data_IF_705776633929
#
_entry.id   IF_705776633929
#
_cell.length_a   1.000
_cell.length_b   1.000
_cell.length_c   1.000
_cell.angle_alpha   90.00
_cell.angle_beta   90.00
_cell.angle_gamma   90.00
#
_symmetry.space_group_name_H-M   'P 1'
#
loop_
_entity.id
_entity.type
_entity.pdbx_description
1 polymer ?
#
# COMPACT_ATOMS: atom_id res chain seq x y z
N UNK A 1 -26.28 -9.67 1.56
CA UNK A 1 -25.43 -8.50 1.04
C UNK A 1 -24.17 -8.47 0.00
N UNK A 2 -24.57 -7.99 -0.70
CA UNK A 2 -23.45 -7.78 -1.82
C UNK A 2 -22.03 -7.67 -1.04
N UNK A 3 -21.12 -7.99 -1.15
CA UNK A 3 -19.64 -7.86 -0.52
C UNK A 3 -19.09 -6.62 -1.12
N UNK A 4 -18.67 -5.29 -0.84
CA UNK A 4 -18.38 -4.21 -1.06
C UNK A 4 -17.08 -5.05 -2.11
N UNK A 5 -16.51 -4.59 -3.24
CA UNK A 5 -14.79 -4.65 -4.08
C UNK A 5 -14.67 -3.16 -4.29
N UNK A 6 -13.32 -3.66 -3.78
CA UNK A 6 -12.44 -2.35 -4.08
C UNK A 6 -11.24 -2.64 -4.89
N UNK A 7 -11.52 -1.49 -5.91
CA UNK A 7 -9.89 -1.76 -6.77
C UNK A 7 -8.67 -1.04 -6.15
N UNK A 8 -7.79 -1.84 -5.73
CA UNK A 8 -6.70 -2.18 -5.11
C UNK A 8 -5.20 -2.47 -5.96
N UNK A 9 -3.86 -1.61 -5.55
CA UNK A 9 -2.46 -1.51 -5.77
C UNK A 9 -2.16 -2.50 -4.85
N UNK A 10 -1.00 -3.09 -5.25
CA UNK A 10 0.36 -3.97 -4.93
C UNK A 10 1.79 -3.30 -5.28
N UNK A 11 1.76 -2.17 -4.08
CA UNK A 11 3.31 -1.55 -4.69
C UNK A 11 4.12 -2.55 -4.64
N UNK A 12 5.25 -2.63 -5.65
CA UNK A 12 6.44 -3.27 -5.75
C UNK A 12 8.16 -2.42 -6.06
N UNK A 13 9.01 -3.20 -5.66
CA UNK A 13 10.31 -2.56 -6.45
C UNK A 13 10.35 -2.42 -7.80
N UNK A 14 11.29 -1.65 -8.00
CA UNK A 14 10.97 -2.37 -9.76
C UNK A 14 11.87 -2.94 -9.97
N UNK A 15 11.57 -3.97 -11.27
CA UNK A 15 11.80 -4.85 -11.40
C UNK A 15 11.14 -6.16 -10.94
N UNK A 16 10.39 -5.82 -9.69
CA UNK A 16 9.57 -7.44 -8.88
C UNK A 16 8.17 -7.49 -9.12
N UNK A 17 7.67 -6.51 -10.22
CA UNK A 17 6.17 -6.08 -10.36
C UNK A 17 5.78 -7.60 -10.69
N UNK A 18 6.15 -8.08 -11.94
CA UNK A 18 6.07 -9.34 -12.18
C UNK A 18 5.64 -10.77 -11.12
N UNK A 19 6.79 -10.60 -10.39
CA UNK A 19 6.70 -11.78 -9.00
C UNK A 19 5.88 -10.68 -8.22
N UNK A 20 5.68 -9.88 -7.50
CA UNK A 20 4.34 -9.65 -6.63
C UNK A 20 2.81 -10.27 -7.72
N UNK A 21 2.55 -9.86 -9.08
CA UNK A 21 1.88 -10.11 -10.07
C UNK A 21 1.20 -11.47 -10.20
N UNK A 22 2.71 -13.20 -10.00
CA UNK A 22 2.47 -14.09 -9.69
C UNK A 22 2.11 -14.51 -8.62
N UNK A 23 2.41 -13.96 -7.21
CA UNK A 23 1.94 -13.80 -6.03
C UNK A 23 0.48 -13.81 -6.01
N UNK A 24 -0.09 -13.13 -6.48
CA UNK A 24 -1.69 -12.60 -6.37
C UNK A 24 -2.43 -13.63 -6.81
N UNK A 25 -1.91 -14.40 -8.43
CA UNK A 25 -2.85 -15.30 -9.18
C UNK A 25 -2.16 -16.43 -8.21
N UNK A 26 -1.31 -16.51 -7.58
CA UNK A 26 -0.78 -18.64 -6.82
C UNK A 26 -1.89 -17.77 -5.56
N UNK A 27 -2.67 -17.00 -5.45
CA UNK A 27 -3.29 -16.91 -4.01
C UNK A 27 -5.09 -16.36 -4.99
N UNK A 28 -5.28 -17.53 -6.36
CA UNK A 28 -6.54 -17.34 -6.76
C UNK A 28 -6.68 -15.38 -7.14
N UNK A 29 -5.91 -14.56 -7.18
CA UNK A 29 -6.19 -12.91 -7.30
C UNK A 29 -5.67 -12.32 -8.67
N UNK A 30 -6.84 -12.21 -9.33
CA UNK A 30 -6.48 -12.20 -10.82
C UNK A 30 -5.99 -10.36 -10.95
N UNK A 31 -4.71 -10.51 -11.29
CA UNK A 31 -3.95 -9.15 -11.26
C UNK A 31 -3.90 -8.34 -12.41
N UNK A 32 -3.35 -6.87 -13.16
CA UNK A 32 -2.85 -6.56 -13.82
C UNK A 32 -1.79 -6.11 -13.87
N UNK A 33 -0.20 -6.53 -13.84
CA UNK A 33 1.00 -5.77 -13.88
C UNK A 33 1.22 -4.71 -14.82
N UNK A 34 1.63 -3.89 -13.42
CA UNK A 34 1.88 -2.48 -14.05
C UNK A 34 3.38 -2.20 -13.45
N UNK A 35 4.20 -1.01 -14.22
CA UNK A 35 5.36 0.03 -13.42
C UNK A 35 5.27 0.08 -12.10
N UNK A 36 5.39 -0.61 -11.03
CA UNK A 36 5.77 -0.10 -9.63
C UNK A 36 4.74 -0.65 -8.84
N UNK A 37 3.66 -1.90 -9.63
CA UNK A 37 2.77 -2.46 -8.83
C UNK A 37 2.23 -3.41 -9.36
N UNK A 38 1.04 -3.88 -8.97
CA UNK A 38 0.05 -5.01 -9.44
C UNK A 38 -1.35 -4.20 -8.79
N UNK A 39 -2.42 -4.51 -10.18
CA UNK A 39 -3.56 -3.32 -10.10
C UNK A 39 -4.60 -4.81 -9.63
N UNK A 40 -5.46 -5.06 -8.70
CA UNK A 40 -6.33 -6.26 -8.93
C UNK A 40 -7.57 -5.31 -7.99
N UNK A 41 -8.88 -6.50 -8.77
CA UNK A 41 -9.98 -6.24 -7.55
C UNK A 41 -9.80 -6.46 -5.98
N UNK A 42 -10.88 -6.74 -5.19
CA UNK A 42 -10.73 -7.77 -4.11
C UNK A 42 -11.87 -6.92 -2.81
N UNK A 43 -12.32 -8.05 -2.05
CA UNK A 43 -12.62 -7.72 -1.23
C UNK A 43 -12.15 -7.09 0.21
N UNK A 44 -12.72 -6.94 1.14
CA UNK A 44 -12.09 -6.91 3.17
C UNK A 44 -10.91 -7.84 3.23
N UNK A 45 -11.55 -9.63 2.56
CA UNK A 45 -10.87 -10.71 2.93
C UNK A 45 -9.59 -10.82 1.70
N UNK A 46 -9.60 -10.26 0.44
CA UNK A 46 -8.92 -10.63 -0.91
C UNK A 46 -7.37 -9.47 -0.15
N UNK A 47 -8.14 -8.39 0.26
CA UNK A 47 -6.91 -7.59 1.22
C UNK A 47 -6.44 -7.80 2.11
N UNK A 48 -6.82 -8.80 3.04
CA UNK A 48 -6.25 -9.24 4.03
C UNK A 48 -5.75 -10.38 3.44
N UNK A 49 -5.80 -10.90 3.02
CA UNK A 49 -5.24 -12.42 2.19
C UNK A 49 -3.68 -11.57 1.61
N UNK A 50 -4.05 -10.60 0.51
CA UNK A 50 -2.72 -9.97 0.31
C UNK A 50 -1.65 -8.99 1.32
N UNK A 51 -2.37 -8.94 2.18
CA UNK A 51 -1.18 -8.05 3.02
C UNK A 51 -0.60 -9.13 4.15
N UNK A 52 -1.43 -10.43 4.17
CA UNK A 52 -1.11 -11.39 5.16
C UNK A 52 -0.45 -12.55 4.23
N UNK A 53 0.31 -12.53 3.06
CA UNK A 53 0.55 -13.63 2.10
C UNK A 53 1.91 -13.19 1.29
N UNK A 54 1.66 -11.87 0.50
CA UNK A 54 2.26 -11.37 -0.11
C UNK A 54 3.85 -10.92 0.71
N UNK A 55 4.90 -11.57 -0.51
CA UNK A 55 6.29 -11.71 0.73
C UNK A 55 7.26 -10.67 -0.59
N UNK A 56 6.95 -10.19 -1.51
CA UNK A 56 7.72 -9.65 -2.59
C UNK A 56 6.96 -7.71 -2.66
N UNK A 57 5.78 -7.55 -2.48
CA UNK A 57 5.19 -6.23 -2.25
C UNK A 57 5.63 -5.44 -1.43
N UNK A 58 5.68 -4.51 -0.83
CA UNK A 58 6.09 -3.21 -0.17
C UNK A 58 4.68 -3.02 0.35
N UNK A 59 3.69 -2.86 0.02
CA UNK A 59 2.35 -2.10 -0.06
C UNK A 59 1.38 -2.70 -0.25
N UNK A 60 -0.42 -2.73 0.33
CA UNK A 60 -1.39 -2.68 -0.20
C UNK A 60 -2.07 -2.00 0.08
N UNK A 61 -2.88 -1.22 -1.00
CA UNK A 61 -3.54 0.31 -1.09
C UNK A 61 -5.04 0.14 -1.72
N UNK A 62 -5.81 0.50 -1.06
CA UNK A 62 -7.06 1.04 -2.28
C UNK A 62 -6.79 2.00 -2.93
N UNK A 63 -7.52 2.01 -3.78
CA UNK A 63 -8.01 2.97 -5.03
C UNK A 63 -8.99 4.08 -4.82
N UNK A 64 -8.69 5.01 -4.29
CA UNK A 64 -10.02 5.98 -4.12
C UNK A 64 -10.59 6.53 -5.03
N UNK A 65 -9.46 6.63 -5.94
CA UNK A 65 -10.08 7.60 -7.05
C UNK A 65 -8.74 7.71 -8.01
N UNK A 66 -9.21 7.94 -9.07
CA UNK A 66 -7.78 8.79 -10.21
C UNK A 66 -8.58 9.30 -11.10
N UNK A 67 -7.60 10.30 -11.53
CA UNK A 67 -7.92 11.54 -12.32
C UNK A 67 -6.93 12.29 -13.57
N UNK A 68 -6.80 12.89 -14.22
CA UNK A 68 -6.00 13.61 -14.66
C UNK A 68 -6.24 14.95 -14.32
N UNK A 69 -4.97 15.60 -13.61
CA UNK A 69 -4.82 16.84 -13.17
C UNK A 69 -3.62 17.85 -12.99
N UNK A 70 -4.43 19.17 -13.79
CA UNK A 70 -3.50 19.74 -14.42
C UNK A 70 -3.22 21.44 -13.01
N UNK A 71 -3.79 22.02 -12.13
CA UNK A 71 -4.81 22.85 -11.94
C UNK A 71 -4.93 22.47 -10.26
N UNK A 72 -4.23 23.54 -8.81
CA UNK A 72 -4.85 23.28 -7.28
C UNK A 72 -6.47 23.00 -7.42
N UNK A 73 -7.16 23.47 -8.19
CA UNK A 73 -8.31 24.14 -8.31
C UNK A 73 -9.41 22.54 -8.30
N UNK A 74 -8.65 22.69 -10.08
CA UNK A 74 -8.92 20.67 -10.67
C UNK A 74 -8.47 19.99 -9.36
N UNK A 75 -7.62 19.82 -8.43
CA UNK A 75 -6.96 18.97 -7.34
C UNK A 75 -8.24 18.58 -6.22
N UNK A 76 -8.36 19.62 -5.72
CA UNK A 76 -9.76 19.90 -4.54
C UNK A 76 -10.89 19.96 -4.79
N UNK A 77 -11.33 19.83 -6.19
CA UNK A 77 -12.89 19.73 -6.89
C UNK A 77 -12.49 18.71 -6.99
N UNK A 78 -11.81 17.62 -7.81
CA UNK A 78 -12.16 16.20 -7.96
C UNK A 78 -11.86 15.11 -6.71
N UNK A 79 -10.63 15.62 -5.94
CA UNK A 79 -10.79 15.17 -5.02
C UNK A 79 -12.13 15.19 -3.63
N UNK A 80 -12.54 16.18 -3.66
CA UNK A 80 -13.63 16.65 -3.04
C UNK A 80 -14.97 15.81 -3.65
N UNK A 81 -14.73 15.07 -4.78
CA UNK A 81 -15.87 14.80 -5.55
C UNK A 81 -15.78 13.55 -4.82
N UNK A 82 -14.88 12.55 -4.41
CA UNK A 82 -14.75 11.00 -4.05
C UNK A 82 -15.77 10.86 -2.91
N UNK A 83 -16.05 9.71 -3.09
CA UNK A 83 -17.05 9.57 -1.63
C UNK A 83 -16.43 8.97 -0.32
N UNK A 84 -15.85 10.05 0.06
CA UNK A 84 -14.74 9.80 1.33
C UNK A 84 -15.81 9.18 2.65
N UNK A 85 -16.94 9.16 2.82
CA UNK A 85 -17.94 8.74 3.79
C UNK A 85 -17.92 7.73 3.71
N UNK A 86 -17.97 6.64 2.88
CA UNK A 86 -17.65 5.45 2.65
C UNK A 86 -16.58 4.66 3.01
N UNK A 87 -15.37 5.52 3.06
CA UNK A 87 -13.80 4.95 3.51
C UNK A 87 -13.63 5.48 5.10
N UNK A 88 -14.11 7.03 5.61
CA UNK A 88 -13.25 7.63 6.49
C UNK A 88 -15.07 8.12 7.66
N UNK A 89 -14.84 7.41 8.28
CA UNK A 89 -15.92 7.74 9.82
C UNK A 89 -15.24 9.12 10.17
N UNK A 90 -16.52 10.32 10.49
CA UNK A 90 -16.06 11.47 10.71
C UNK A 90 -15.06 12.10 12.06
N UNK A 91 -14.45 11.11 12.72
CA UNK A 91 -13.70 11.06 13.73
C UNK A 91 -11.97 10.70 13.42
N UNK A 92 -12.10 10.19 12.08
CA UNK A 92 -10.55 9.62 11.07
C UNK A 92 -9.61 10.21 11.40
N UNK A 93 -8.54 9.84 12.29
CA UNK A 93 -7.52 10.49 11.88
C UNK A 93 -6.86 10.06 10.37
N UNK A 94 -6.83 10.80 9.60
CA UNK A 94 -5.76 10.99 8.03
C UNK A 94 -4.56 11.77 7.95
N UNK A 95 -3.73 11.35 8.17
CA UNK A 95 -2.41 12.42 7.15
C UNK A 95 -2.44 11.79 6.03
N UNK A 96 -2.33 12.71 5.22
CA UNK A 96 -1.94 12.61 3.38
C UNK A 96 -0.42 12.60 3.33
N UNK A 97 -0.05 11.62 2.95
CA UNK A 97 1.67 11.83 1.90
C UNK A 97 1.14 11.84 1.15
N UNK A 98 1.92 12.29 0.37
CA UNK A 98 1.88 13.26 -1.17
C UNK A 98 3.63 12.53 -1.94
N UNK A 99 3.21 12.27 -3.33
CA UNK A 99 4.84 12.48 -4.13
C UNK A 99 4.26 13.34 -5.79
N UNK A 100 4.70 13.84 -6.49
CA UNK A 100 4.75 14.12 -7.06
C UNK A 100 6.40 14.03 -8.32
N UNK A 101 5.68 13.41 -9.77
CA UNK A 101 6.90 13.35 -10.43
C UNK A 101 6.07 13.56 -11.94
N UNK A 102 7.01 14.12 -12.25
CA UNK A 102 7.08 14.81 -14.10
C UNK A 102 5.38 15.41 -13.97
N UNK A 103 5.30 16.33 -13.09
CA UNK A 103 3.81 16.91 -13.53
C UNK A 103 3.96 18.39 -13.20
N UNK A 104 2.68 19.30 -13.94
CA UNK A 104 2.64 20.59 -13.34
C UNK A 104 2.48 21.00 -11.75
N UNK A 105 1.76 20.31 -10.88
CA UNK A 105 1.75 19.74 -9.58
C UNK A 105 2.68 19.39 -9.13
N UNK A 106 4.13 20.23 -8.64
CA UNK A 106 5.23 19.60 -8.32
C UNK A 106 5.34 19.62 -6.81
N UNK A 107 4.79 20.95 -6.32
CA UNK A 107 4.81 21.30 -4.76
C UNK A 107 3.80 20.26 -3.89
N UNK A 108 4.47 19.31 -3.32
CA UNK A 108 4.19 17.73 -3.01
C UNK A 108 3.51 18.65 -1.82
N UNK A 109 3.65 19.47 -0.36
CA UNK A 109 3.32 19.83 0.28
C UNK A 109 1.50 20.53 0.20
N UNK A 110 1.96 21.40 -1.37
CA UNK A 110 0.58 22.15 -1.58
C UNK A 110 -0.40 20.90 -1.83
N UNK A 111 0.20 20.15 -2.71
CA UNK A 111 -0.89 18.98 -3.05
C UNK A 111 -1.48 17.85 -1.53
N UNK A 112 -0.47 17.94 -0.87
CA UNK A 112 -1.10 17.31 0.55
C UNK A 112 -2.14 18.12 1.22
N UNK A 113 -2.11 19.67 1.65
CA UNK A 113 -2.91 19.98 2.08
C UNK A 113 -4.19 20.32 1.51
N UNK A 114 -3.60 20.27 0.24
CA UNK A 114 -5.32 20.60 -0.55
C UNK A 114 -5.60 19.53 -0.67
N UNK A 115 -5.69 18.38 -0.91
CA UNK A 115 -6.10 17.29 -0.76
C UNK A 115 -6.69 16.46 0.50
N UNK A 116 -6.29 16.86 1.74
CA UNK A 116 -6.72 16.97 3.40
C UNK A 116 -7.81 18.31 3.41
N UNK A 117 -7.66 19.36 2.80
CA UNK A 117 -8.59 20.44 2.44
C UNK A 117 -10.09 19.93 2.19
N UNK A 118 -9.58 19.30 0.93
CA UNK A 118 -11.03 18.95 0.12
C UNK A 118 -11.68 17.49 0.81
N UNK A 119 -11.12 16.52 1.04
CA UNK A 119 -11.72 15.80 1.72
C UNK A 119 -11.98 16.57 3.25
N UNK A 120 -11.84 16.95 4.17
CA UNK A 120 -12.45 18.14 5.14
C UNK A 120 -13.88 18.35 5.01
N UNK A 121 -13.88 18.77 3.98
CA UNK A 121 -14.84 19.92 3.63
C UNK A 121 -15.84 18.97 2.42
N UNK A 122 -15.66 17.72 2.24
CA UNK A 122 -16.35 16.59 1.79
C UNK A 122 -17.30 15.90 2.87
N UNK A 123 -16.10 15.47 3.66
CA UNK A 123 -16.92 14.89 5.35
C UNK A 123 -18.04 15.95 6.24
N UNK A 124 -17.55 17.14 6.12
CA UNK A 124 -18.66 17.91 6.82
C UNK A 124 -19.42 18.50 6.04
N UNK A 125 -19.45 18.19 4.71
CA UNK A 125 -20.64 18.47 3.80
C UNK A 125 -21.80 17.40 3.66
N UNK A 126 -20.97 15.82 3.95
CA UNK A 126 -21.95 14.77 4.23
C UNK A 126 -22.56 14.20 5.48
N UNK A 127 -22.00 14.90 6.33
CA UNK A 127 -22.20 14.61 7.80
C UNK A 127 -22.83 15.65 8.44
N UNK A 128 -23.28 17.19 7.50
CA UNK A 128 -23.67 18.55 8.00
C UNK A 128 -23.06 19.20 9.10
N UNK A 129 -21.75 18.72 9.31
CA UNK A 129 -20.98 19.67 9.96
C UNK A 129 -21.39 21.37 9.96
N UNK A 130 -20.85 21.93 10.69
CA UNK A 130 -20.62 23.72 10.47
C UNK A 130 -19.07 23.50 10.23
N UNK A 131 -18.61 24.83 9.34
CA UNK A 131 -17.60 25.03 8.94
C UNK A 131 -16.68 25.50 10.33
N UNK A 132 -17.11 26.17 11.26
CA UNK A 132 -16.74 26.33 12.64
C UNK A 132 -16.05 25.69 13.38
N UNK A 133 -16.77 24.00 13.32
CA UNK A 133 -16.52 23.09 14.14
C UNK A 133 -15.19 22.13 13.73
N UNK A 134 -13.97 22.59 14.44
CA UNK A 134 -13.30 21.44 13.54
C UNK A 134 -13.31 19.75 13.82
N UNK A 135 -13.01 18.90 12.82
CA UNK A 135 -13.73 17.45 12.76
C UNK A 135 -12.32 17.22 13.86
N UNK A 136 -12.62 16.70 14.60
CA UNK A 136 -11.81 15.91 15.71
C UNK A 136 -11.06 14.75 15.65
N UNK A 137 -9.94 14.78 15.07
CA UNK A 137 -9.08 13.54 14.38
C UNK A 137 -8.55 12.82 15.70
N UNK A 138 -9.32 11.50 16.29
CA UNK A 138 -9.33 11.30 16.88
C UNK A 138 -10.10 9.60 17.09
N UNK A 139 -10.39 9.50 16.39
CA UNK A 139 -10.82 7.94 15.89
C UNK A 139 -9.20 7.22 15.67
N UNK A 140 -10.23 6.08 14.53
CA UNK A 140 -9.14 5.22 13.78
C UNK A 140 -7.87 6.07 12.92
N UNK A 141 -6.83 5.19 12.93
CA UNK A 141 -5.82 6.03 11.78
C UNK A 141 -6.03 5.31 10.46
N UNK A 142 -6.20 6.49 9.59
CA UNK A 142 -5.92 6.06 7.99
C UNK A 142 -4.85 7.06 7.16
N UNK A 143 -3.93 6.13 6.71
CA UNK A 143 -3.03 6.45 5.93
C UNK A 143 -3.42 7.17 4.71
N UNK A 144 -3.77 7.92 3.96
CA UNK A 144 -4.02 8.46 2.93
C UNK A 144 -2.38 8.99 1.93
N UNK A 145 -2.46 8.78 0.33
CA UNK A 145 -1.40 9.25 -0.50
C UNK A 145 -2.29 9.79 -1.62
N UNK A 146 -1.55 11.06 -1.74
CA UNK A 146 -1.70 11.57 -3.11
C UNK A 146 -0.36 11.46 -4.01
N UNK A 147 -0.57 10.96 -5.32
CA UNK A 147 0.49 10.89 -6.26
C UNK A 147 0.23 11.40 -6.96
N UNK A 148 1.22 11.86 -7.61
CA UNK A 148 1.08 12.44 -8.92
C UNK A 148 2.15 12.21 -10.09
N UNK A 149 1.95 11.37 -11.19
CA UNK A 149 2.55 10.78 -12.39
C UNK A 149 2.16 11.40 -13.30
N UNK A 150 2.90 12.69 -14.15
CA UNK A 150 2.88 12.82 -15.26
C UNK A 150 1.40 13.32 -15.69
N UNK A 151 0.96 14.30 -14.88
CA UNK A 151 -0.45 14.95 -14.45
C UNK A 151 -1.44 13.98 -14.17
N UNK A 152 -1.65 12.65 -13.78
CA UNK A 152 -2.36 12.11 -13.62
C UNK A 152 -1.79 11.61 -11.96
N UNK A 153 -3.34 12.02 -11.01
CA UNK A 153 -2.87 11.40 -10.12
C UNK A 153 -4.23 10.46 -9.55
N UNK A 154 -3.32 9.71 -8.49
CA UNK A 154 -4.06 8.81 -7.65
C UNK A 154 -4.22 8.95 -6.22
N UNK A 155 -5.34 8.58 -6.16
CA UNK A 155 -5.72 8.95 -4.06
C UNK A 155 -5.88 7.60 -4.15
N UNK A 156 -4.88 6.89 -2.92
CA UNK A 156 -5.09 5.68 -2.21
C UNK A 156 -5.05 6.12 -0.63
N UNK A 157 -5.85 4.45 -0.06
CA UNK A 157 -5.80 4.43 0.99
C UNK A 157 -4.70 3.36 1.70
N UNK A 158 -4.00 3.41 2.29
CA UNK A 158 -3.30 2.49 3.00
C UNK A 158 -3.45 1.09 3.80
N UNK A 159 -3.75 0.26 3.50
CA UNK A 159 -4.32 -0.88 4.28
C UNK A 159 -3.26 -1.85 4.92
N UNK A 160 -1.78 -1.11 4.67
CA UNK A 160 -0.64 -2.27 5.59
C UNK A 160 0.19 -1.76 6.62
N UNK A 161 0.00 -0.28 6.82
CA UNK A 161 0.45 -0.02 8.14
C UNK A 161 2.23 0.67 7.75
N UNK A 162 2.84 -0.13 8.83
CA UNK A 162 4.38 -0.43 8.45
C UNK A 162 4.62 -1.52 6.86
N UNK A 163 5.22 -0.90 6.45
CA UNK A 163 6.16 -1.60 5.22
C UNK A 163 5.83 -3.00 5.29
N UNK A 164 5.54 -3.84 4.22
CA UNK A 164 5.12 -5.32 4.76
C UNK A 164 6.99 -5.93 4.53
N UNK A 165 7.91 -5.32 4.05
CA UNK A 165 9.04 -6.53 4.35
C UNK A 165 9.61 -5.95 5.79
N UNK A 166 8.71 -5.29 6.83
CA UNK A 166 8.97 -5.43 8.32
C UNK A 166 8.15 -6.69 8.60
N UNK A 167 8.75 -7.92 8.67
CA UNK A 167 8.36 -9.23 9.11
C UNK A 167 7.83 -9.39 10.64
N UNK A 168 8.40 -8.37 11.33
CA UNK A 168 8.37 -8.43 12.69
C UNK A 168 9.64 -9.20 13.05
N UNK A 169 10.31 -9.73 12.61
CA UNK A 169 10.76 -11.06 13.30
C UNK A 169 12.53 -10.57 13.56
N UNK A 170 12.83 -9.39 12.83
CA UNK A 170 13.78 -8.86 13.43
C UNK A 170 14.33 -7.94 14.63
N UNK A 171 14.93 -8.48 15.54
CA UNK A 171 14.94 -7.74 17.07
C UNK A 171 16.03 -6.80 16.69
N UNK A 172 17.10 -6.89 16.52
CA UNK A 172 18.28 -6.27 16.25
C UNK A 172 18.13 -5.26 14.95
N UNK A 173 18.95 -3.35 15.46
CA UNK A 173 18.92 -2.58 14.34
C UNK A 173 20.49 -3.53 13.94
N UNK A 174 20.89 -3.86 13.46
CA UNK A 174 21.99 -3.95 12.62
C UNK A 174 22.60 -2.77 11.65
N UNK A 175 23.87 -2.78 10.68
CA UNK A 175 23.92 -2.13 9.69
C UNK A 175 22.76 -2.21 9.08
N UNK A 176 23.02 -2.03 7.21
CA UNK A 176 21.93 -1.26 6.59
C UNK A 176 21.71 -3.13 6.07
N UNK A 177 20.84 -3.89 6.17
CA UNK A 177 20.51 -5.45 5.79
C UNK A 177 19.41 -5.04 4.78
N UNK A 178 19.77 -6.50 3.76
CA UNK A 178 18.92 -6.58 2.77
C UNK A 178 17.50 -6.71 3.28
N UNK A 179 16.84 -5.98 2.78
CA UNK A 179 15.28 -6.09 2.87
C UNK A 179 14.65 -7.62 3.06
N UNK A 180 13.47 -7.74 3.61
CA UNK A 180 12.97 -9.06 3.86
C UNK A 180 12.30 -9.36 2.25
N UNK A 181 11.60 -8.31 2.10
CA UNK A 181 11.21 -8.58 0.70
C UNK A 181 11.54 -8.70 -0.66
N UNK A 182 13.03 -8.16 -0.70
CA UNK A 182 14.22 -8.05 -1.66
C UNK A 182 14.18 -9.72 -1.47
N UNK A 183 15.06 -10.25 -0.31
CA UNK A 183 15.44 -11.41 0.30
C UNK A 183 14.42 -12.64 -0.37
N UNK A 184 13.08 -12.34 0.03
CA UNK A 184 12.51 -13.29 -0.59
C UNK A 184 12.20 -13.40 -2.37
N UNK A 185 12.17 -12.29 -3.03
CA UNK A 185 12.27 -12.20 -4.41
C UNK A 185 13.66 -13.03 -5.01
N UNK A 186 14.56 -12.53 -4.48
CA UNK A 186 15.75 -13.27 -4.94
C UNK A 186 15.97 -14.62 -5.05
N UNK A 187 15.31 -15.50 -3.71
CA UNK A 187 14.47 -16.65 -3.40
C UNK A 187 14.36 -17.26 -4.63
N UNK A 188 12.79 -16.73 -4.27
CA UNK A 188 11.58 -17.07 -5.40
C UNK A 188 12.04 -16.58 -7.12
N UNK A 189 12.85 -15.98 -7.24
CA UNK A 189 14.01 -16.00 -8.92
C UNK A 189 14.58 -17.10 -8.84
N UNK A 190 15.28 -17.83 -7.88
CA UNK A 190 16.36 -19.15 -7.89
C UNK A 190 15.21 -20.16 -8.09
N UNK A 191 16.07 -21.30 -8.59
CA UNK A 191 15.43 -22.89 -8.90
C UNK A 191 15.54 -23.80 -7.59
N UNK A 192 15.50 -22.91 -6.39
CA UNK A 192 15.38 -23.93 -5.03
C UNK A 192 14.12 -24.29 -5.07
N UNK A 193 13.96 -25.41 -4.08
CA UNK A 193 12.84 -25.86 -3.61
C UNK A 193 12.87 -26.57 -2.66
N UNK A 194 11.94 -26.36 -1.69
CA UNK A 194 12.74 -26.66 -0.38
C UNK A 194 12.56 -28.39 0.13
N UNK A 195 12.73 -29.32 -1.04
CA UNK A 195 13.53 -30.76 -0.78
C UNK A 195 14.66 -30.28 -0.93
N UNK A 196 15.62 -29.72 -1.26
CA UNK A 196 16.45 -29.05 -1.73
C UNK A 196 17.94 -28.30 -0.19
N UNK A 197 18.75 -28.85 -0.03
CA UNK A 197 19.50 -27.62 0.94
C UNK A 197 19.67 -25.95 0.49
N UNK A 198 19.15 -25.55 1.19
CA UNK A 198 19.41 -24.26 1.05
C UNK A 198 20.99 -23.21 1.72
N UNK A 199 22.03 -22.56 1.10
CA UNK A 199 22.58 -22.64 2.04
C UNK A 199 23.41 -21.55 1.25
N UNK A 200 23.92 -20.14 2.72
CA UNK A 200 24.38 -18.95 2.16
C UNK A 200 25.60 -18.68 2.78
N UNK A 201 26.70 -19.22 2.10
CA UNK A 201 28.08 -19.02 2.87
C UNK A 201 28.49 -17.93 3.53
N UNK A 202 27.59 -16.58 2.81
CA UNK A 202 27.99 -15.15 3.42
C UNK A 202 26.25 -14.53 3.87
N UNK A 203 25.66 -15.31 4.72
CA UNK A 203 24.60 -14.88 5.11
C UNK A 203 24.19 -13.45 5.94
N UNK A 204 25.37 -13.14 6.91
CA UNK A 204 25.28 -12.03 7.73
C UNK A 204 24.02 -12.17 8.81
N UNK A 205 22.81 -11.77 8.41
CA UNK A 205 22.01 -11.30 9.58
C UNK A 205 21.09 -12.78 9.04
N UNK A 206 21.25 -13.27 8.11
CA UNK A 206 20.32 -14.75 8.04
C UNK A 206 19.34 -14.21 7.28
N UNK A 207 18.98 -13.30 6.73
CA UNK A 207 18.19 -12.62 6.42
C UNK A 207 17.59 -13.95 4.98
N UNK A 208 18.32 -13.85 4.15
CA UNK A 208 18.33 -15.38 3.02
C UNK A 208 17.75 -16.47 3.26
N UNK A 209 18.09 -16.64 4.62
CA UNK A 209 18.31 -17.85 5.07
C UNK A 209 16.60 -18.29 5.67
N UNK A 210 16.00 -17.13 6.11
CA UNK A 210 15.05 -16.88 7.33
C UNK A 210 14.05 -16.83 6.15
N UNK A 211 13.83 -15.99 5.11
CA UNK A 211 12.85 -16.09 3.87
C UNK A 211 12.61 -17.52 3.37
N UNK A 212 13.71 -18.18 2.87
CA UNK A 212 14.17 -19.24 2.29
C UNK A 212 12.88 -20.22 3.30
N UNK A 213 13.37 -20.55 4.73
CA UNK A 213 12.51 -21.35 5.68
C UNK A 213 11.60 -20.64 5.61
N UNK A 214 11.08 -19.53 5.28
CA UNK A 214 9.46 -18.55 5.41
C UNK A 214 8.31 -19.43 4.56
N UNK A 215 9.29 -19.82 3.13
CA UNK A 215 9.07 -19.89 2.10
C UNK A 215 8.92 -21.93 2.13
N UNK A 216 9.81 -22.35 2.34
CA UNK A 216 9.68 -23.74 2.48
C UNK A 216 8.66 -24.35 3.34
N UNK A 217 8.11 -23.88 4.18
CA UNK A 217 7.73 -24.54 5.38
C UNK A 217 5.87 -23.51 4.99
N UNK A 218 6.14 -22.95 3.72
CA UNK A 218 4.96 -22.03 3.52
C UNK A 218 4.03 -21.38 4.83
N UNK A 219 4.78 -20.75 5.43
CA UNK A 219 4.66 -19.82 6.57
C UNK A 219 4.19 -18.34 6.09
N UNK A 220 3.23 -17.45 6.01
CA UNK A 220 2.45 -16.10 5.71
C UNK A 220 3.49 -15.44 6.32
N UNK A 221 4.11 -14.82 5.53
CA UNK A 221 5.30 -13.53 6.23
C UNK A 221 4.61 -12.74 7.13
N UNK A 222 3.15 -12.00 6.96
CA UNK A 222 2.51 -11.36 7.36
C UNK A 222 2.08 -11.42 8.69
N UNK A 223 2.30 -12.89 9.31
CA UNK A 223 1.65 -13.40 10.90
C UNK A 223 2.97 -13.05 12.03
N UNK A 224 3.42 -12.02 11.73
CA UNK A 224 3.54 -11.88 13.04
C UNK A 224 3.99 -10.24 13.22
N UNK A 225 2.78 -9.62 12.20
CA UNK A 225 2.38 -8.03 12.49
C UNK A 225 1.10 -7.95 12.56
N UNK A 226 1.09 -6.07 12.58
CA UNK A 226 -0.33 -5.86 12.29
C UNK A 226 -1.00 -5.17 11.04
N UNK A 227 -2.07 -4.97 11.15
CA UNK A 227 -2.46 -3.94 9.90
C UNK A 227 -3.27 -3.06 10.02
N UNK A 228 -3.67 -2.01 9.39
CA UNK A 228 -4.51 -1.14 9.80
C UNK A 228 -5.23 -1.05 8.83
#
# INVERSE_FOLDING_TARGET
MTEKVFDCVATAASGLEALVGKELRDLGIECQVENGRARFKGTLETIATANLWLRTADRIKIVVGEFDVYTFDELFEQVKALPWEDFLPLDAEFPVAGKSIKSKLFSVPDCQAITKKAIVNRLREVYHRPASVPLTESGAFFQLEVALLKDHAMITLDTTGPSLFKRGYRLEKGGAPLKENMAAALVMLTNWRKDRPFVDPVCGSGTLCIEAALIGHNIAPGFNRSFV
#
